data_IF_663147176794
#
_entry.id   IF_663147176794
#
_cell.length_a   1.000
_cell.length_b   1.000
_cell.length_c   1.000
_cell.angle_alpha   90.00
_cell.angle_beta   90.00
_cell.angle_gamma   90.00
#
_symmetry.space_group_name_H-M   'P 1'
#
loop_
_entity.id
_entity.type
_entity.pdbx_description
1 polymer ?
#
# COMPACT_ATOMS: atom_id res chain seq x y z
N UNK A 1 33.49 19.34 -1.22
CA UNK A 1 32.56 18.36 -0.34
C UNK A 1 31.03 18.00 -0.39
N UNK A 2 30.78 18.80 -0.58
CA UNK A 2 28.62 19.21 -0.23
C UNK A 2 28.57 19.24 -1.95
N UNK A 3 28.97 19.38 -2.66
CA UNK A 3 28.65 19.11 -4.32
C UNK A 3 28.83 17.59 -4.52
N UNK A 4 29.86 17.05 -4.23
CA UNK A 4 30.13 15.85 -4.82
C UNK A 4 29.40 14.51 -4.04
N UNK A 5 28.74 14.98 -2.83
CA UNK A 5 27.49 14.40 -2.54
C UNK A 5 26.11 14.21 -3.05
N UNK A 6 26.21 15.99 -3.56
CA UNK A 6 24.91 16.02 -4.61
C UNK A 6 25.01 15.52 -5.54
N UNK A 7 25.82 15.01 -6.37
CA UNK A 7 25.96 14.43 -7.53
C UNK A 7 26.03 13.35 -7.60
N UNK A 8 26.22 12.50 -5.83
CA UNK A 8 26.34 11.15 -6.16
C UNK A 8 25.15 11.39 -5.80
N UNK A 9 24.16 11.72 -4.88
CA UNK A 9 22.86 11.50 -4.55
C UNK A 9 21.74 11.53 -5.70
N UNK A 10 22.20 12.07 -6.76
CA UNK A 10 21.15 12.43 -8.28
C UNK A 10 21.78 11.17 -9.01
N UNK A 11 23.00 10.87 -9.04
CA UNK A 11 22.97 9.42 -9.55
C UNK A 11 22.78 8.14 -8.78
N UNK A 12 22.52 8.22 -7.58
CA UNK A 12 21.93 6.80 -7.23
C UNK A 12 20.57 7.35 -7.43
N UNK A 13 19.57 8.05 -7.05
CA UNK A 13 17.78 8.08 -7.24
C UNK A 13 18.20 7.90 -8.75
N UNK A 14 18.57 8.25 -9.51
CA UNK A 14 18.75 7.85 -11.14
C UNK A 14 18.19 6.53 -11.39
N UNK A 15 19.52 6.12 -10.97
CA UNK A 15 19.85 4.72 -10.96
C UNK A 15 18.59 3.78 -10.07
N UNK A 16 17.94 4.28 -8.76
CA UNK A 16 17.02 3.69 -8.35
C UNK A 16 15.89 3.92 -9.42
N UNK A 17 15.25 5.30 -10.04
CA UNK A 17 14.15 5.25 -10.55
C UNK A 17 13.96 4.44 -11.71
N UNK A 18 15.06 4.48 -12.41
CA UNK A 18 15.23 3.50 -13.81
C UNK A 18 15.35 1.91 -13.80
N UNK A 19 15.84 1.28 -12.37
CA UNK A 19 15.67 0.18 -12.03
C UNK A 19 13.72 0.05 -11.53
N UNK A 20 13.57 1.16 -10.89
CA UNK A 20 11.77 0.80 -10.61
C UNK A 20 10.93 0.80 -12.22
N UNK A 21 11.17 1.74 -12.63
CA UNK A 21 10.47 1.67 -14.25
C UNK A 21 10.76 0.11 -14.67
N UNK A 22 11.52 -0.56 -14.16
CA UNK A 22 11.64 -2.51 -15.07
C UNK A 22 10.57 -3.37 -14.29
N UNK A 23 11.12 -2.99 -12.70
CA UNK A 23 10.38 -4.05 -11.71
C UNK A 23 9.44 -3.31 -11.14
N UNK A 24 9.15 -2.12 -10.95
CA UNK A 24 7.79 -1.92 -10.32
C UNK A 24 8.48 -0.78 -9.54
N UNK A 25 7.44 0.17 -9.08
CA UNK A 25 7.64 1.21 -8.32
C UNK A 25 7.65 1.22 -6.58
N UNK A 26 6.89 -0.08 -6.63
CA UNK A 26 7.03 -0.04 -5.22
C UNK A 26 7.83 -1.29 -4.56
N UNK A 27 9.28 -1.59 -5.10
CA UNK A 27 10.76 -2.08 -4.78
C UNK A 27 11.22 -1.55 -3.77
N UNK A 28 11.29 -2.58 -2.22
CA UNK A 28 11.85 -1.97 -1.25
C UNK A 28 13.26 -2.15 -0.73
N UNK A 29 13.76 -1.19 -0.27
CA UNK A 29 14.81 -0.69 -0.10
C UNK A 29 16.39 -1.85 0.39
N UNK A 30 15.98 -2.91 0.86
CA UNK A 30 16.67 -4.07 0.74
C UNK A 30 17.08 -4.83 -0.59
N UNK A 31 15.58 -4.85 -1.73
CA UNK A 31 15.80 -5.43 -3.12
C UNK A 31 17.27 -4.46 -3.76
N UNK A 32 16.44 -3.40 -3.58
CA UNK A 32 17.00 -2.27 -4.48
C UNK A 32 18.58 -2.06 -4.03
N UNK A 33 19.09 -2.38 -2.58
CA UNK A 33 20.37 -2.71 -2.48
C UNK A 33 21.35 -3.33 -2.97
N UNK A 34 20.22 -4.88 -2.71
CA UNK A 34 20.95 -5.98 -3.28
C UNK A 34 21.55 -6.18 -4.93
N UNK A 35 20.54 -5.37 -5.47
CA UNK A 35 20.70 -5.10 -7.03
C UNK A 35 21.09 -3.91 -7.89
N UNK A 36 21.28 -2.84 -7.02
CA UNK A 36 22.23 -1.76 -7.55
C UNK A 36 23.42 -2.22 -7.02
N UNK A 37 23.49 -2.63 -5.85
CA UNK A 37 25.17 -2.85 -5.17
C UNK A 37 26.60 -2.83 -6.68
N UNK A 38 26.24 -3.70 -7.19
CA UNK A 38 27.58 -3.74 -8.68
C UNK A 38 27.40 -2.67 -9.60
N UNK A 39 26.18 -2.11 -9.62
CA UNK A 39 26.61 -0.34 -10.18
C UNK A 39 26.93 0.62 -9.59
N UNK A 40 26.65 0.67 -7.96
CA UNK A 40 27.25 1.33 -7.50
C UNK A 40 28.85 1.15 -7.58
N UNK A 41 29.48 -0.24 -7.07
CA UNK A 41 30.94 -0.50 -7.71
C UNK A 41 30.93 0.25 -8.76
N UNK A 42 30.46 -0.47 -9.85
CA UNK A 42 30.92 0.16 -10.92
C UNK A 42 31.15 1.84 -11.32
N UNK A 43 30.75 2.69 -10.49
CA UNK A 43 30.25 4.02 -10.69
C UNK A 43 31.12 4.66 -9.54
N UNK A 44 32.38 3.74 -8.93
CA UNK A 44 32.73 4.10 -7.67
C UNK A 44 32.17 4.72 -6.31
N UNK A 45 30.80 4.83 -6.35
CA UNK A 45 29.68 5.22 -5.28
C UNK A 45 30.14 4.25 -4.11
N UNK A 46 30.64 4.83 -3.07
CA UNK A 46 30.62 4.54 -1.60
C UNK A 46 29.46 4.52 -0.84
N UNK A 47 29.25 3.84 -0.95
CA UNK A 47 27.27 3.74 -0.55
C UNK A 47 26.62 2.46 0.78
N UNK A 48 26.73 2.68 2.03
CA UNK A 48 25.87 1.30 2.47
C UNK A 48 24.55 1.58 2.31
N UNK A 49 24.08 -0.07 2.90
CA UNK A 49 22.61 0.27 3.26
C UNK A 49 21.94 0.98 3.85
N UNK A 50 22.30 1.61 5.11
CA UNK A 50 21.64 2.84 5.95
C UNK A 50 21.89 4.26 5.07
N UNK A 51 23.09 4.45 4.86
CA UNK A 51 23.12 5.39 3.79
C UNK A 51 22.02 5.56 2.98
N UNK A 52 21.99 4.35 2.18
CA UNK A 52 21.17 4.44 0.75
C UNK A 52 19.32 4.85 1.50
N UNK A 53 19.20 4.16 2.51
CA UNK A 53 18.10 4.22 3.35
C UNK A 53 17.80 5.94 3.86
N UNK A 54 18.71 6.56 3.80
CA UNK A 54 18.89 8.05 4.31
C UNK A 54 18.43 8.66 3.05
N UNK A 55 19.04 8.51 1.78
CA UNK A 55 19.17 8.94 0.31
C UNK A 55 17.48 8.86 0.46
N UNK A 56 17.27 7.42 0.48
CA UNK A 56 15.57 7.43 0.42
C UNK A 56 14.44 8.31 0.60
N UNK A 57 14.93 8.08 2.28
CA UNK A 57 14.12 9.02 3.21
C UNK A 57 13.82 10.42 2.65
N UNK A 58 15.17 11.02 2.46
CA UNK A 58 15.86 12.66 2.32
C UNK A 58 14.74 12.93 0.87
N UNK A 59 14.82 12.10 -0.23
CA UNK A 59 13.98 12.12 -1.14
C UNK A 59 12.54 11.64 -1.47
N UNK A 60 12.18 11.24 -0.63
CA UNK A 60 10.79 10.54 -0.62
C UNK A 60 10.62 8.94 -1.44
N UNK A 61 11.53 8.51 -1.24
CA UNK A 61 11.47 7.39 -2.21
C UNK A 61 11.14 6.02 -1.62
N UNK A 62 11.10 6.17 -0.56
CA UNK A 62 10.74 4.86 0.40
C UNK A 62 9.32 4.13 -0.12
N UNK A 63 8.93 3.06 -0.15
CA UNK A 63 7.75 2.65 -0.19
C UNK A 63 6.69 2.91 1.11
N UNK A 64 5.85 3.33 0.65
CA UNK A 64 4.78 3.55 2.01
C UNK A 64 3.87 2.40 2.42
N UNK A 65 3.67 2.73 3.49
CA UNK A 65 3.55 0.98 4.16
C UNK A 65 1.61 1.84 3.80
N UNK A 66 1.19 0.39 3.21
CA UNK A 66 -0.55 0.49 3.03
C UNK A 66 -1.42 0.25 4.17
N UNK A 67 -2.01 1.20 4.69
CA UNK A 67 -3.32 1.07 5.28
C UNK A 67 -4.23 -0.64 4.74
N UNK A 68 -3.85 -1.35 5.55
CA UNK A 68 -5.35 -2.00 5.73
C UNK A 68 -6.45 -2.21 6.14
N UNK A 69 -7.45 -1.44 5.97
CA UNK A 69 -8.51 -1.57 6.34
C UNK A 69 -9.47 -3.04 7.28
N UNK A 70 -10.04 -3.04 7.95
CA UNK A 70 -10.81 -4.24 8.41
C UNK A 70 -11.95 -4.43 7.08
N UNK A 71 -11.96 -5.32 6.42
CA UNK A 71 -12.97 -5.59 5.34
C UNK A 71 -13.90 -6.54 6.25
N UNK A 72 -15.15 -6.14 6.09
CA UNK A 72 -15.94 -6.59 6.75
C UNK A 72 -16.58 -7.71 5.44
N UNK A 73 -16.54 -7.79 4.72
CA UNK A 73 -16.88 -8.51 3.19
C UNK A 73 -16.04 -9.48 2.44
N UNK A 74 -15.96 -10.43 2.53
CA UNK A 74 -14.84 -11.41 1.87
C UNK A 74 -16.00 -11.59 0.16
N UNK A 75 -16.13 -11.06 -0.39
CA UNK A 75 -16.76 -11.24 -2.25
C UNK A 75 -16.09 -11.86 -2.69
N UNK A 76 -14.82 -12.37 -2.63
CA UNK A 76 -13.90 -13.16 -3.28
C UNK A 76 -13.92 -14.86 -2.14
N UNK A 77 -15.17 -15.43 -1.55
CA UNK A 77 -15.22 -16.36 -1.09
C UNK A 77 -16.23 -17.72 -2.91
N UNK A 78 -15.91 -19.01 -2.06
CA UNK A 78 -16.28 -19.70 -2.76
C UNK A 78 -17.88 -20.33 -2.71
N UNK A 79 -18.46 -19.55 -1.74
CA UNK A 79 -19.53 -20.22 -1.33
C UNK A 79 -20.81 -19.32 -2.64
N UNK A 80 -21.92 -20.03 -2.77
CA UNK A 80 -22.98 -19.89 -3.77
C UNK A 80 -23.15 -17.94 -3.21
N UNK A 81 -23.52 -17.43 -4.19
CA UNK A 81 -23.76 -16.23 -4.14
C UNK A 81 -25.22 -16.55 -4.99
N UNK A 82 -26.55 -16.03 -3.83
CA UNK A 82 -28.07 -15.28 -4.13
C UNK A 82 -28.05 -14.17 -5.09
N UNK A 83 -29.24 -14.73 -5.77
CA UNK A 83 -29.46 -13.25 -6.51
C UNK A 83 -30.39 -12.39 -5.43
N UNK A 84 -30.19 -10.95 -5.85
CA UNK A 84 -31.01 -9.72 -5.26
C UNK A 84 -32.81 -9.93 -5.89
N UNK A 85 -33.37 -10.50 -4.57
CA UNK A 85 -34.53 -10.67 -4.87
C UNK A 85 -35.45 -9.42 -5.00
N UNK A 86 -35.15 -8.49 -4.64
CA UNK A 86 -35.37 -7.01 -4.92
C UNK A 86 -35.05 -5.77 -5.70
N UNK A 87 -34.54 -6.65 -6.97
CA UNK A 87 -33.35 -5.04 -7.57
C UNK A 87 -34.84 -5.02 -8.68
N UNK A 88 -35.74 -4.88 -8.83
CA UNK A 88 -37.00 -4.12 -9.59
C UNK A 88 -38.10 -3.70 -8.60
N UNK A 89 -37.98 -4.15 -7.33
CA UNK A 89 -39.21 -3.24 -6.33
C UNK A 89 -38.74 -2.43 -5.47
N UNK A 90 -40.00 -1.68 -5.39
CA UNK A 90 -39.94 -0.18 -5.35
C UNK A 90 -40.94 -0.11 -4.11
N UNK A 91 -40.33 -0.44 -2.38
CA UNK A 91 -41.10 -0.35 -1.32
C UNK A 91 -41.92 1.18 -1.40
N UNK A 92 -43.24 0.84 -1.37
CA UNK A 92 -44.26 2.11 -1.09
C UNK A 92 -45.16 2.01 -0.06
N UNK A 93 -44.75 1.48 1.25
CA UNK A 93 -44.97 1.67 2.46
C UNK A 93 -44.09 1.06 3.37
N UNK A 94 -44.19 1.79 4.56
CA UNK A 94 -43.12 1.23 5.93
C UNK A 94 -43.30 -0.33 6.04
N UNK A 95 -42.52 -1.33 6.34
CA UNK A 95 -42.62 -2.82 6.82
C UNK A 95 -42.69 -3.94 5.25
N UNK A 96 -42.28 -3.48 4.18
CA UNK A 96 -42.13 -3.96 2.59
C UNK A 96 -40.38 -4.56 2.99
N UNK A 97 -39.80 -3.73 3.30
CA UNK A 97 -38.62 -4.60 3.39
C UNK A 97 -37.68 -3.79 4.12
N UNK A 98 -36.64 -4.78 4.50
CA UNK A 98 -35.76 -4.82 6.03
C UNK A 98 -34.56 -5.01 5.29
N UNK A 99 -33.62 -4.23 5.85
CA UNK A 99 -32.14 -3.77 5.57
C UNK A 99 -31.32 -4.09 6.52
N UNK A 100 -30.67 -4.95 6.44
CA UNK A 100 -29.55 -5.88 7.86
C UNK A 100 -28.04 -4.83 7.46
N UNK A 101 -27.22 -4.15 8.22
CA UNK A 101 -26.17 -3.79 8.16
C UNK A 101 -25.48 -4.03 9.04
N UNK A 102 -23.95 -4.53 9.09
CA UNK A 102 -22.83 -4.81 9.81
C UNK A 102 -21.85 -4.40 9.91
N UNK A 103 -21.02 -3.48 10.89
CA UNK A 103 -19.76 -2.56 10.99
C UNK A 103 -19.28 -3.16 11.67
N UNK A 104 -17.89 -2.48 11.59
CA UNK A 104 -16.74 -2.36 12.59
C UNK A 104 -16.26 -1.26 12.91
N UNK A 105 -16.78 -0.96 14.87
CA UNK A 105 -15.95 -0.01 15.00
C UNK A 105 -15.18 -0.01 16.15
N UNK A 106 -13.79 1.13 15.77
CA UNK A 106 -12.17 1.12 16.67
C UNK A 106 -12.78 1.80 18.02
N UNK A 107 -12.80 0.97 18.91
CA UNK A 107 -12.87 1.61 20.36
C UNK A 107 -11.41 1.29 20.97
N UNK A 108 -10.86 2.24 22.36
CA UNK A 108 -10.07 2.23 22.99
C UNK A 108 -9.38 0.27 23.67
N UNK A 109 -10.61 -0.23 23.55
CA UNK A 109 -10.39 -1.52 24.41
C UNK A 109 -10.01 -2.52 23.22
N UNK A 110 -10.42 -1.93 21.79
CA UNK A 110 -10.12 -2.83 20.45
C UNK A 110 -11.46 -2.87 19.21
N UNK A 111 -12.11 -3.85 18.87
CA UNK A 111 -13.05 -3.62 17.72
C UNK A 111 -13.93 -4.38 18.27
N UNK A 112 -15.16 -3.90 18.36
CA UNK A 112 -16.38 -4.01 18.24
C UNK A 112 -16.88 -4.00 17.14
N UNK A 113 -18.36 -4.86 17.02
CA UNK A 113 -19.48 -4.86 15.73
C UNK A 113 -20.82 -4.24 16.09
N UNK A 114 -21.34 -3.41 15.06
CA UNK A 114 -22.63 -2.98 15.32
C UNK A 114 -23.22 -3.55 13.87
N UNK A 115 -24.36 -4.57 14.37
CA UNK A 115 -25.47 -4.50 13.64
C UNK A 115 -26.45 -3.71 13.74
N UNK A 116 -27.15 -3.17 12.51
CA UNK A 116 -28.46 -2.31 12.32
C UNK A 116 -29.18 -3.13 11.23
N UNK A 117 -30.79 -2.80 11.81
CA UNK A 117 -31.65 -3.91 11.22
C UNK A 117 -32.61 -2.02 10.94
N UNK A 118 -32.89 -1.99 9.41
CA UNK A 118 -33.59 -1.28 9.36
C UNK A 118 -34.64 -1.22 8.50
#
# INVERSE_FOLDING_TARGET
AQENKQLNDEKIIRMIQDYRKVVGQRTGGIKLYAELKQGFINQDIKIGRDKLYDVLRLHNLLVPKLKNYVTTTNSNHQFRKYKNLIKDQVPNRPEQLWVSDITYIKTDNGHNYLAIVT
#
